data_IF_887853845088
#
_entry.id   IF_887853845088
#
_cell.length_a   1.000
_cell.length_b   1.000
_cell.length_c   1.000
_cell.angle_alpha   90.00
_cell.angle_beta   90.00
_cell.angle_gamma   90.00
#
_symmetry.space_group_name_H-M   'P 1'
#
loop_
_entity.id
_entity.type
_entity.pdbx_description
1 polymer ?
#
# COMPACT_ATOMS: atom_id res chain seq x y z
N UNK A 1 1.17 4.83 7.11
CA UNK A 1 -0.10 4.16 7.03
C UNK A 1 -0.16 4.11 5.62
N UNK A 2 -1.17 3.57 5.67
CA UNK A 2 -2.22 3.39 3.93
C UNK A 2 -3.50 3.25 4.22
N UNK A 3 -4.32 3.10 2.83
CA UNK A 3 -5.80 3.29 2.94
C UNK A 3 -6.04 2.68 1.79
N UNK A 4 -7.31 2.09 1.16
CA UNK A 4 -7.54 1.58 -0.21
C UNK A 4 -8.42 2.42 -0.95
N UNK A 5 -9.53 2.43 -1.73
CA UNK A 5 -10.58 3.22 -2.39
C UNK A 5 -11.59 2.64 -1.60
N UNK A 6 -12.97 3.22 -1.52
CA UNK A 6 -14.35 3.25 -1.31
C UNK A 6 -14.72 1.52 -2.22
N UNK A 7 -15.22 1.02 -1.37
CA UNK A 7 -15.77 -0.53 -2.43
C UNK A 7 -17.05 -0.71 -1.81
N UNK A 8 -18.47 -0.85 -2.34
CA UNK A 8 -17.93 -1.85 -4.01
C UNK A 8 -18.08 -0.25 -4.75
N UNK A 9 -17.13 -0.79 -6.18
CA UNK A 9 -16.52 -0.38 -7.31
C UNK A 9 -17.72 0.26 -7.99
N UNK A 10 -18.27 1.79 -8.46
CA UNK A 10 -19.35 1.73 -9.32
C UNK A 10 -19.12 1.43 -10.72
N UNK A 11 -19.84 1.17 -11.48
CA UNK A 11 -19.72 0.34 -12.96
C UNK A 11 -19.48 1.76 -13.97
N UNK A 12 -20.10 2.56 -13.28
CA UNK A 12 -19.83 4.46 -13.88
C UNK A 12 -18.90 5.18 -13.73
N UNK A 13 -18.13 4.55 -12.76
CA UNK A 13 -17.28 4.67 -11.71
C UNK A 13 -17.63 6.55 -10.99
N UNK A 14 -19.08 6.41 -10.56
CA UNK A 14 -19.24 7.24 -9.70
C UNK A 14 -20.08 7.12 -8.68
N UNK A 15 -19.46 7.67 -7.32
CA UNK A 15 -19.94 6.75 -6.30
C UNK A 15 -21.37 8.07 -5.86
N UNK A 16 -22.55 7.04 -5.53
CA UNK A 16 -24.12 7.48 -5.26
C UNK A 16 -23.89 7.33 -3.99
N UNK A 17 -25.10 8.60 -3.97
CA UNK A 17 -25.90 8.92 -2.58
C UNK A 17 -26.33 7.75 -2.38
N UNK A 18 -26.92 8.10 -0.79
CA UNK A 18 -27.67 6.86 -0.49
C UNK A 18 -27.07 5.11 -0.30
N UNK A 19 -25.92 5.33 -0.97
CA UNK A 19 -25.42 3.94 -0.87
C UNK A 19 -24.44 3.74 0.10
N UNK A 20 -23.71 2.78 0.47
CA UNK A 20 -23.33 2.33 1.67
C UNK A 20 -21.70 1.91 1.14
N UNK A 21 -20.28 2.16 1.23
CA UNK A 21 -18.98 2.22 0.69
C UNK A 21 -18.38 2.11 2.11
N UNK A 22 -17.45 0.69 2.14
CA UNK A 22 -16.56 0.47 2.66
C UNK A 22 -14.97 0.44 2.29
N UNK A 23 -13.91 1.53 3.16
CA UNK A 23 -12.56 1.77 3.16
C UNK A 23 -11.84 1.05 3.98
N UNK A 24 -10.83 0.76 4.09
CA UNK A 24 -9.88 0.23 5.17
C UNK A 24 -8.49 1.31 5.43
N UNK A 25 -8.05 1.63 6.12
CA UNK A 25 -7.15 1.96 6.71
C UNK A 25 -6.02 1.40 7.83
N UNK A 26 -4.91 1.03 7.30
CA UNK A 26 -3.84 0.57 7.71
C UNK A 26 -2.77 0.92 8.44
N UNK A 27 -1.93 0.81 9.69
CA UNK A 27 -1.49 1.38 10.18
C UNK A 27 -0.77 0.44 11.55
N UNK A 28 0.91 0.89 11.54
CA UNK A 28 1.49 0.45 12.85
C UNK A 28 1.24 0.99 13.94
N UNK A 29 0.91 2.38 14.10
CA UNK A 29 1.00 3.00 15.07
C UNK A 29 -0.58 2.51 15.73
N UNK A 30 -0.94 2.27 17.17
CA UNK A 30 -1.84 2.02 17.81
C UNK A 30 -2.46 3.19 18.36
N UNK A 31 -2.08 3.88 18.58
CA UNK A 31 -2.58 5.48 19.03
C UNK A 31 -3.41 5.99 18.27
N UNK A 32 -2.59 6.13 16.61
CA UNK A 32 -3.10 6.63 15.58
C UNK A 32 -4.51 5.70 14.99
N UNK A 33 -4.22 4.78 15.04
CA UNK A 33 -5.41 3.98 14.43
C UNK A 33 -7.08 4.05 16.10
N UNK A 34 -6.32 4.57 16.78
CA UNK A 34 -7.51 4.51 17.81
C UNK A 34 -7.93 5.93 18.05
N UNK A 35 -6.98 7.41 17.64
CA UNK A 35 -7.42 8.63 17.06
C UNK A 35 -8.05 8.34 15.82
N UNK A 36 -7.94 7.76 14.35
CA UNK A 36 -8.89 7.41 13.67
C UNK A 36 -10.30 6.93 14.05
N UNK A 37 -10.20 5.74 14.59
CA UNK A 37 -11.35 5.09 15.21
C UNK A 37 -12.72 6.43 15.86
N UNK A 38 -11.80 7.21 17.05
CA UNK A 38 -12.56 8.21 17.67
C UNK A 38 -13.30 9.50 16.78
N UNK A 39 -12.21 9.93 16.05
CA UNK A 39 -12.47 10.75 15.18
C UNK A 39 -13.10 10.71 14.16
N UNK A 40 -12.95 10.03 13.09
CA UNK A 40 -13.44 9.91 11.93
C UNK A 40 -15.18 9.52 12.04
N UNK A 41 -15.88 9.37 12.54
CA UNK A 41 -17.11 9.40 12.66
C UNK A 41 -17.91 10.58 13.55
N UNK A 42 -16.78 11.61 14.06
CA UNK A 42 -16.95 13.19 14.13
C UNK A 42 -16.81 13.85 12.85
N UNK A 43 -16.59 13.48 11.73
CA UNK A 43 -16.00 14.62 10.83
C UNK A 43 -17.57 14.65 9.94
N UNK A 44 -17.25 16.00 10.17
CA UNK A 44 -18.73 15.86 8.98
C UNK A 44 -18.55 16.79 7.31
N UNK A 45 -18.77 16.51 6.30
CA UNK A 45 -18.63 16.03 5.28
C UNK A 45 -19.79 16.64 4.33
N UNK A 46 -19.36 17.70 3.55
CA UNK A 46 -20.97 17.93 2.57
C UNK A 46 -21.15 16.84 1.37
N UNK A 47 -20.24 15.69 1.22
CA UNK A 47 -19.77 14.78 0.15
C UNK A 47 -20.79 13.26 1.01
N UNK A 48 -20.11 12.82 1.92
CA UNK A 48 -20.49 11.57 2.67
C UNK A 48 -20.39 11.63 4.35
N UNK A 49 -21.11 10.88 4.93
CA UNK A 49 -20.94 10.35 6.14
C UNK A 49 -20.41 9.19 7.08
N UNK A 50 -19.80 8.80 7.73
CA UNK A 50 -18.81 7.96 8.47
C UNK A 50 -19.97 7.39 9.07
N UNK A 51 -20.60 6.12 8.97
CA UNK A 51 -21.55 5.42 9.41
C UNK A 51 -20.88 4.60 10.74
N UNK A 52 -19.78 4.33 10.81
CA UNK A 52 -19.06 3.60 11.83
C UNK A 52 -17.87 3.18 11.35
N UNK A 53 -16.99 2.89 12.26
CA UNK A 53 -15.60 2.12 12.17
C UNK A 53 -15.23 1.50 12.77
N UNK A 54 -14.74 0.47 12.66
CA UNK A 54 -14.03 -1.07 12.76
C UNK A 54 -12.84 -1.00 13.27
N UNK A 55 -12.25 -1.34 14.59
CA UNK A 55 -10.71 -1.34 14.66
C UNK A 55 -10.21 -2.74 14.69
N UNK A 56 -9.33 -3.54 14.21
CA UNK A 56 -9.27 -4.72 14.19
C UNK A 56 -7.32 -4.81 14.33
N UNK A 57 -6.94 -5.21 15.17
CA UNK A 57 -5.49 -5.76 15.14
C UNK A 57 -4.95 -6.88 14.23
N UNK A 58 -3.88 -6.78 13.26
CA UNK A 58 -3.22 -7.60 12.86
C UNK A 58 -2.19 -8.53 12.99
N UNK A 59 -2.01 -9.59 13.79
CA UNK A 59 -0.96 -10.09 13.83
C UNK A 59 0.05 -10.46 12.53
N UNK A 60 1.25 -10.22 12.90
CA UNK A 60 2.41 -11.05 11.98
C UNK A 60 2.10 -12.43 11.85
N UNK A 61 1.95 -12.63 10.65
CA UNK A 61 2.25 -14.42 9.75
C UNK A 61 2.74 -14.43 8.77
N UNK A 62 3.42 -15.66 8.45
CA UNK A 62 4.18 -16.21 7.40
C UNK A 62 3.17 -15.23 5.90
N UNK A 63 4.02 -14.51 5.23
CA UNK A 63 3.74 -13.98 4.01
C UNK A 63 4.18 -14.38 2.60
N UNK A 64 3.48 -15.43 1.98
CA UNK A 64 3.94 -15.99 0.23
C UNK A 64 3.72 -14.64 -0.72
N UNK A 65 2.75 -14.37 -0.26
CA UNK A 65 2.29 -13.37 -1.41
C UNK A 65 1.93 -11.77 -0.81
N UNK A 66 2.30 -11.17 -1.82
CA UNK A 66 1.63 -9.32 -1.61
C UNK A 66 1.14 -9.05 -3.06
N UNK A 67 -0.49 -8.48 -2.74
CA UNK A 67 -0.87 -8.13 -4.37
C UNK A 67 -1.79 -6.79 -4.25
N UNK A 68 -1.31 -6.27 -5.03
CA UNK A 68 -1.46 -4.52 -4.59
C UNK A 68 -3.10 -4.41 -4.82
N UNK A 69 -3.52 -3.68 -4.80
CA UNK A 69 -5.02 -3.54 -4.79
C UNK A 69 -5.30 -1.70 -5.01
N UNK A 70 -4.46 -0.87 -4.84
CA UNK A 70 -3.88 0.20 -5.67
C UNK A 70 -2.76 0.63 -5.97
N UNK A 71 -3.07 1.70 -7.00
CA UNK A 71 -1.61 1.30 -7.91
C UNK A 71 -0.14 1.65 -6.82
N UNK A 72 1.12 1.22 -7.20
CA UNK A 72 2.53 1.40 -6.40
C UNK A 72 2.88 2.70 -7.46
N UNK A 73 3.73 3.53 -6.78
CA UNK A 73 4.21 4.51 -7.83
C UNK A 73 5.67 4.24 -6.80
N UNK A 74 6.55 4.52 -8.00
CA UNK A 74 8.42 4.51 -7.59
C UNK A 74 8.87 5.08 -8.80
N UNK A 75 9.70 6.28 -8.12
CA UNK A 75 10.25 7.37 -8.88
C UNK A 75 11.42 6.84 -9.12
N UNK A 76 11.98 6.61 -10.60
CA UNK A 76 13.31 6.49 -11.26
C UNK A 76 14.47 8.26 -10.33
N UNK A 77 15.47 7.38 -11.00
CA UNK A 77 16.80 8.73 -10.73
C UNK A 77 16.65 9.73 -11.67
N UNK A 78 15.80 9.60 -12.80
CA UNK A 78 15.70 10.54 -14.18
C UNK A 78 14.48 11.37 -13.80
N UNK A 79 13.54 11.02 -12.10
CA UNK A 79 12.57 11.72 -11.98
C UNK A 79 11.21 10.91 -12.85
N UNK A 80 10.93 10.37 -13.26
CA UNK A 80 10.28 9.61 -14.00
C UNK A 80 9.46 7.98 -13.06
N UNK A 81 7.93 7.68 -13.13
CA UNK A 81 7.81 6.75 -12.75
C UNK A 81 8.08 5.48 -13.68
N UNK A 82 8.43 4.25 -12.65
CA UNK A 82 8.25 3.31 -13.78
C UNK A 82 7.12 2.71 -14.41
N UNK A 83 7.68 2.20 -15.84
CA UNK A 83 6.42 1.89 -16.31
C UNK A 83 6.64 0.25 -16.67
N UNK A 84 5.73 -0.01 -17.71
CA UNK A 84 5.88 -1.22 -18.11
C UNK A 84 6.87 -1.45 -19.24
N UNK A 85 8.24 -2.14 -19.13
CA UNK A 85 9.40 -2.08 -20.13
C UNK A 85 10.29 -1.50 -19.34
N UNK A 86 10.77 -0.97 -18.61
CA UNK A 86 11.88 -0.78 -17.77
C UNK A 86 12.57 -1.98 -16.87
N UNK A 87 13.09 -2.17 -16.56
CA UNK A 87 14.04 -2.98 -15.22
C UNK A 87 13.45 -3.29 -14.42
N UNK A 88 13.05 -4.74 -14.41
CA UNK A 88 12.33 -5.32 -12.56
C UNK A 88 13.80 -5.42 -11.72
N UNK A 89 15.06 -5.74 -11.99
CA UNK A 89 15.57 -5.49 -10.84
C UNK A 89 15.59 -3.96 -10.36
N UNK A 90 15.88 -2.89 -10.66
CA UNK A 90 15.73 -1.22 -10.62
C UNK A 90 14.10 -1.15 -9.55
N UNK A 91 12.65 -1.99 -9.75
CA UNK A 91 11.70 -1.90 -9.10
C UNK A 91 11.98 -2.55 -7.81
N UNK A 92 12.39 -3.72 -8.11
CA UNK A 92 12.87 -4.23 -6.80
C UNK A 92 13.67 -4.26 -6.11
N UNK A 93 14.72 -2.91 -6.34
CA UNK A 93 15.66 -2.52 -5.35
C UNK A 93 15.16 -1.45 -4.94
N UNK A 94 14.42 -0.44 -5.10
CA UNK A 94 13.23 0.64 -5.27
C UNK A 94 12.37 0.45 -4.00
N UNK A 95 11.69 -0.52 -4.31
CA UNK A 95 10.56 -1.20 -2.87
C UNK A 95 11.30 -2.13 -1.77
N UNK A 96 12.75 -2.41 -1.85
CA UNK A 96 12.80 -2.86 -1.03
C UNK A 96 13.42 -1.83 0.00
N UNK A 97 14.14 -0.72 -1.20
CA UNK A 97 14.85 0.56 0.16
C UNK A 97 13.81 1.00 0.42
N UNK A 98 12.56 1.69 -0.08
CA UNK A 98 11.39 2.48 0.50
C UNK A 98 11.05 1.16 1.67
N UNK A 99 10.96 0.08 1.94
CA UNK A 99 10.57 -0.38 3.06
C UNK A 99 11.30 -1.08 3.89
N UNK A 100 12.75 -0.92 3.55
CA UNK A 100 13.64 -0.61 4.83
C UNK A 100 13.82 0.59 5.17
N UNK A 101 13.40 1.52 4.54
CA UNK A 101 13.57 3.25 4.85
C UNK A 101 11.98 3.36 6.25
N UNK A 102 11.41 2.66 5.53
CA UNK A 102 9.79 2.70 6.28
C UNK A 102 10.13 1.66 7.76
N UNK A 103 10.51 0.56 7.98
CA UNK A 103 10.82 -0.22 8.38
C UNK A 103 12.03 0.49 9.66
N UNK A 104 12.91 1.55 9.32
CA UNK A 104 13.78 2.29 10.52
C UNK A 104 13.37 3.34 10.97
N UNK A 105 12.19 4.12 9.98
CA UNK A 105 11.35 5.10 10.96
C UNK A 105 10.79 4.95 11.84
N UNK A 106 9.93 3.28 11.66
CA UNK A 106 9.36 2.75 12.93
C UNK A 106 9.86 2.81 13.87
N UNK A 107 11.18 1.69 13.21
CA UNK A 107 11.20 1.04 14.56
C UNK A 107 12.59 1.45 15.19
N UNK A 108 13.45 2.75 14.45
CA UNK A 108 14.51 3.37 14.88
C UNK A 108 15.40 1.89 14.65
N UNK A 109 15.34 0.96 13.70
CA UNK A 109 16.22 0.01 13.43
C UNK A 109 16.50 -0.22 12.46
N UNK A 110 17.70 -0.10 11.95
CA UNK A 110 18.26 -0.57 10.85
C UNK A 110 18.30 -2.02 10.77
N UNK A 111 17.87 -2.73 9.45
CA UNK A 111 17.85 -3.82 8.69
C UNK A 111 18.75 -4.45 7.81
N UNK A 112 19.55 -5.61 7.98
CA UNK A 112 20.61 -6.01 6.86
C UNK A 112 20.24 -7.17 6.18
N UNK A 113 19.29 -6.66 5.11
CA UNK A 113 18.90 -8.06 4.15
C UNK A 113 20.22 -8.89 3.43
N UNK A 114 20.26 -10.45 3.88
CA UNK A 114 20.90 -11.22 3.02
C UNK A 114 20.53 -11.35 1.45
N UNK A 115 19.62 -10.73 0.99
CA UNK A 115 18.83 -11.08 -0.37
C UNK A 115 17.83 -9.81 -0.40
N UNK A 116 17.44 -9.66 -1.70
CA UNK A 116 16.01 -9.00 -1.72
C UNK A 116 14.91 -9.80 -1.47
N UNK A 117 13.83 -8.73 -0.56
CA UNK A 117 12.80 -9.66 0.30
C UNK A 117 11.98 -10.45 -1.15
N UNK A 118 12.19 -9.83 -2.52
CA UNK A 118 11.12 -10.19 -3.05
C UNK A 118 11.54 -11.37 -3.84
N UNK A 119 11.00 -12.68 -3.79
CA UNK A 119 11.71 -13.56 -4.85
C UNK A 119 11.39 -13.89 -6.23
N UNK A 120 10.25 -12.98 -6.62
CA UNK A 120 9.93 -12.76 -8.15
C UNK A 120 8.97 -11.94 -7.99
N UNK A 121 8.36 -11.11 -8.70
CA UNK A 121 7.53 -9.78 -9.15
C UNK A 121 6.79 -10.01 -10.81
N UNK A 122 5.78 -9.46 -10.49
CA UNK A 122 4.06 -10.22 -11.53
C UNK A 122 3.93 -8.51 -11.77
N UNK A 123 3.37 -8.29 -12.77
CA UNK A 123 2.90 -6.44 -13.31
C UNK A 123 1.55 -6.92 -13.52
N UNK A 124 0.46 -6.56 -13.00
CA UNK A 124 -0.67 -7.43 -13.21
C UNK A 124 -1.75 -6.46 -14.00
N UNK A 125 -1.60 -5.42 -14.72
CA UNK A 125 -1.93 -4.41 -15.26
C UNK A 125 -1.58 -4.18 -16.95
N UNK A 126 -2.03 -4.00 -18.09
CA UNK A 126 -1.59 -3.86 -19.51
C UNK A 126 -0.91 -2.60 -19.77
N UNK A 127 -1.65 -1.36 -18.71
CA UNK A 127 -1.20 -0.01 -19.04
C UNK A 127 -0.93 0.49 -17.76
N UNK A 128 -0.32 1.43 -17.30
CA UNK A 128 0.22 2.43 -16.11
C UNK A 128 -1.08 2.84 -16.00
N UNK A 129 -1.76 2.83 -14.50
CA UNK A 129 -2.53 4.16 -14.22
C UNK A 129 -2.33 5.48 -13.54
N UNK A 130 -2.80 6.50 -14.25
CA UNK A 130 -2.46 7.71 -14.47
C UNK A 130 -3.53 8.17 -12.75
N UNK A 131 -2.63 8.71 -11.93
CA UNK A 131 -2.98 8.87 -10.82
C UNK A 131 -3.17 10.85 -10.56
N UNK A 132 -3.95 11.45 -10.27
CA UNK A 132 -3.98 12.85 -9.61
C UNK A 132 -2.97 13.15 -8.67
N UNK A 133 -2.27 13.72 -8.47
CA UNK A 133 -1.45 14.42 -7.36
C UNK A 133 -1.20 15.56 -7.91
N UNK A 134 -1.33 16.28 -6.79
CA UNK A 134 -1.18 18.11 -6.74
C UNK A 134 -2.23 18.62 -8.73
N UNK A 135 -1.53 19.23 -8.76
CA UNK A 135 -1.62 19.70 -10.43
C UNK A 135 -0.70 19.18 -11.72
N UNK A 136 -0.36 17.64 -11.34
CA UNK A 136 0.53 17.18 -12.17
C UNK A 136 -0.30 15.41 -11.49
N UNK A 137 -0.24 14.70 -13.11
CA UNK A 137 -0.26 13.14 -12.80
C UNK A 137 1.13 12.57 -12.68
N UNK A 138 0.75 11.28 -11.78
CA UNK A 138 1.95 10.16 -11.76
C UNK A 138 1.49 9.22 -11.81
N UNK A 139 2.44 8.15 -12.71
CA UNK A 139 1.78 6.42 -12.92
C UNK A 139 2.20 5.58 -12.27
N UNK A 140 1.27 4.87 -12.02
CA UNK A 140 1.73 3.53 -11.38
C UNK A 140 1.49 2.08 -11.65
N UNK A 141 1.68 1.22 -11.10
CA UNK A 141 1.36 -0.10 -11.62
C UNK A 141 0.66 -1.14 -10.26
N UNK A 142 0.04 -2.28 -10.87
CA UNK A 142 -0.24 -2.70 -9.82
C UNK A 142 0.46 -3.92 -10.15
N UNK A 143 0.96 -5.21 -9.27
CA UNK A 143 2.05 -5.88 -8.70
C UNK A 143 1.77 -7.32 -7.81
N UNK A 144 2.17 -8.46 -8.25
CA UNK A 144 1.99 -9.98 -7.42
C UNK A 144 3.80 -9.69 -7.05
N UNK A 145 3.58 -9.76 -5.68
CA UNK A 145 5.17 -10.07 -5.24
C UNK A 145 4.86 -11.26 -4.75
N UNK A 146 6.07 -12.49 -4.94
CA UNK A 146 6.39 -13.57 -4.20
C UNK A 146 7.37 -12.96 -2.98
N UNK A 147 7.16 -13.61 -1.43
CA UNK A 147 7.71 -13.25 -0.69
C UNK A 147 8.82 -13.97 -0.73
N UNK A 148 10.35 -14.10 -0.48
CA UNK A 148 11.36 -14.84 0.78
C UNK A 148 10.50 -15.24 1.79
N UNK A 149 11.23 -16.44 2.34
CA UNK A 149 11.20 -16.91 3.55
C UNK A 149 11.67 -15.94 5.03
N UNK A 150 12.90 -16.15 4.22
CA UNK A 150 13.63 -15.67 5.47
C UNK A 150 13.37 -14.25 6.18
N UNK A 151 13.97 -13.93 7.72
CA UNK A 151 13.52 -13.26 8.58
C UNK A 151 13.29 -11.86 7.78
N UNK A 152 14.15 -11.66 7.23
CA UNK A 152 14.22 -10.01 6.70
C UNK A 152 13.17 -9.73 6.02
N UNK A 153 13.20 -10.57 4.95
CA UNK A 153 11.96 -10.87 4.15
C UNK A 153 10.38 -10.59 4.35
N UNK A 154 10.58 -11.52 5.64
CA UNK A 154 8.78 -11.65 5.96
C UNK A 154 8.83 -10.14 7.47
N UNK A 155 9.93 -9.99 7.76
CA UNK A 155 9.72 -8.18 8.11
C UNK A 155 9.29 -6.97 7.25
N UNK A 156 10.09 -6.90 6.46
CA UNK A 156 9.91 -5.85 5.27
C UNK A 156 8.28 -6.32 4.44
N UNK A 157 7.81 -7.55 4.16
CA UNK A 157 6.58 -7.74 4.05
C UNK A 157 5.41 -7.37 4.52
N UNK A 158 5.46 -7.84 6.18
CA UNK A 158 4.90 -6.81 7.09
C UNK A 158 4.85 -5.43 7.06
N UNK A 159 5.72 -4.30 7.14
CA UNK A 159 5.70 -3.70 6.80
C UNK A 159 5.19 -3.08 5.26
N UNK A 160 5.16 -3.59 4.33
CA UNK A 160 4.32 -3.29 3.28
C UNK A 160 2.88 -3.64 3.25
N UNK A 161 2.47 -4.81 4.15
CA UNK A 161 1.08 -4.73 4.19
C UNK A 161 0.36 -3.61 5.37
N UNK A 162 1.22 -3.54 6.36
CA UNK A 162 0.74 -2.41 7.02
C UNK A 162 0.97 -0.75 6.85
N UNK A 163 1.64 -1.02 5.41
CA UNK A 163 2.49 0.86 5.26
C UNK A 163 1.89 1.35 4.03
N UNK A 164 1.95 0.00 3.11
CA UNK A 164 1.83 0.25 1.70
C UNK A 164 3.07 0.14 1.00
N UNK A 165 3.53 -0.24 -0.36
CA UNK A 165 4.45 -0.20 -1.13
C UNK A 165 4.63 0.75 -1.89
N UNK A 166 6.04 1.51 -1.96
CA UNK A 166 6.11 2.40 -2.70
C UNK A 166 5.91 3.47 -1.88
N UNK A 167 6.09 4.81 -2.61
CA UNK A 167 5.47 6.16 -2.68
C UNK A 167 4.18 6.76 -2.45
N UNK A 168 3.87 7.65 -1.63
CA UNK A 168 2.61 8.82 -1.68
C UNK A 168 1.69 7.62 -0.86
N UNK A 169 1.89 6.67 -0.26
CA UNK A 169 1.07 5.47 0.48
C UNK A 169 -0.17 6.36 1.10
N UNK A 170 0.63 7.55 2.30
CA UNK A 170 -0.56 8.09 3.13
C UNK A 170 -1.20 9.39 2.28
N UNK A 171 -0.76 9.85 1.20
CA UNK A 171 -1.68 10.97 0.20
C UNK A 171 -2.61 10.31 -0.11
N UNK A 172 -1.97 9.38 -1.20
CA UNK A 172 -3.02 8.97 -2.05
C UNK A 172 -3.51 7.82 -2.23
N UNK A 173 -3.12 7.08 -1.06
CA UNK A 173 -4.03 5.46 -0.84
C UNK A 173 -2.68 4.64 -1.62
N UNK A 174 -2.00 5.20 -2.16
CA UNK A 174 -1.20 4.14 -3.46
C UNK A 174 -0.30 2.93 -2.52
N UNK A 175 -0.43 1.55 -3.42
CA UNK A 175 0.60 0.49 -2.70
C UNK A 175 -0.16 -0.19 -2.01
N UNK A 176 -1.45 0.00 -1.55
CA UNK A 176 -2.05 -0.45 -0.68
C UNK A 176 -2.25 -1.55 -1.10
N UNK A 177 -2.25 -3.18 -0.29
CA UNK A 177 -1.58 -4.59 -0.77
C UNK A 177 -2.73 -5.42 0.32
N UNK A 178 -3.09 -6.59 -0.81
CA UNK A 178 -3.02 -7.60 0.92
C UNK A 178 -2.25 -8.75 0.79
N UNK A 179 -2.32 -9.48 1.84
CA UNK A 179 -1.26 -10.43 1.95
C UNK A 179 -2.11 -12.14 1.67
N UNK A 180 -1.38 -13.03 1.06
CA UNK A 180 -1.38 -14.04 1.51
C UNK A 180 -0.79 -14.79 1.85
N UNK A 181 -0.94 -15.22 3.63
CA UNK A 181 -0.70 -16.21 4.01
C UNK A 181 -0.09 -17.65 4.15
N UNK A 182 1.10 -18.53 4.26
CA UNK A 182 1.08 -19.58 4.39
C UNK A 182 -0.17 -20.16 5.13
N UNK A 183 -0.64 -21.56 4.88
CA UNK A 183 -1.89 -22.29 5.17
C UNK A 183 -1.01 -23.14 6.65
#
# INVERSE_FOLDING_TARGET
>A
YCFDNFYPLEQDKIYKEDRIYIFKLRCLNKEFAEKMKNYLPKTESFDFKVLSVELKRIYRRNIIELYTLTPVVITLDDNKQWVLGDDFSLIEDKIQGNLEKKYNEYFNEKIVPIQNFIQRIEVLNKKAYSLNYKNTKILGNKFRLFINEDEVSQKLAFIAEATGIGEKSSSLGTGFCNAKYLK
#
